data_IF_328336089258
#
_entry.id   IF_328336089258
#
_cell.length_a   1.000
_cell.length_b   1.000
_cell.length_c   1.000
_cell.angle_alpha   90.00
_cell.angle_beta   90.00
_cell.angle_gamma   90.00
#
_symmetry.space_group_name_H-M   'P 1'
#
loop_
_entity.id
_entity.type
_entity.pdbx_description
1 polymer ?
#
# COMPACT_ATOMS: atom_id res chain seq x y z
N UNK A 1 11.75 -12.51 -12.16
CA UNK A 1 10.20 -12.23 -12.28
C UNK A 1 9.81 -14.07 -11.53
N UNK A 2 9.13 -14.02 -10.52
CA UNK A 2 8.24 -14.72 -9.81
C UNK A 2 6.76 -14.77 -10.14
N UNK A 3 6.38 -15.89 -9.31
CA UNK A 3 4.70 -16.01 -9.34
C UNK A 3 4.09 -15.63 -8.42
N UNK A 4 3.13 -14.84 -8.17
CA UNK A 4 2.81 -14.85 -6.77
C UNK A 4 2.27 -16.01 -5.61
N UNK A 5 2.29 -16.90 -6.37
CA UNK A 5 2.25 -18.79 -5.54
C UNK A 5 3.07 -18.56 -4.79
N UNK A 6 4.79 -18.43 -5.37
CA UNK A 6 5.49 -18.55 -4.44
C UNK A 6 6.36 -17.38 -3.66
N UNK A 7 5.61 -16.34 -3.42
CA UNK A 7 6.01 -15.78 -2.44
C UNK A 7 4.78 -16.00 -0.87
N UNK A 8 3.83 -16.62 -1.53
CA UNK A 8 3.22 -16.78 -0.45
C UNK A 8 3.45 -18.11 0.03
N UNK A 9 4.09 -19.15 -0.86
CA UNK A 9 4.65 -20.36 -0.32
C UNK A 9 6.62 -20.21 0.30
N UNK A 10 7.00 -18.60 0.38
CA UNK A 10 7.83 -18.31 1.26
C UNK A 10 7.77 -17.97 2.60
N UNK A 11 6.35 -17.24 2.73
CA UNK A 11 5.63 -16.17 3.73
C UNK A 11 5.34 -17.44 4.69
N UNK A 12 4.97 -18.52 3.71
CA UNK A 12 4.19 -20.07 4.75
C UNK A 12 5.83 -20.49 5.46
N UNK A 13 6.81 -20.81 4.22
CA UNK A 13 7.77 -21.71 5.11
C UNK A 13 8.44 -20.30 6.38
N UNK A 14 8.27 -19.03 5.70
CA UNK A 14 9.30 -18.43 7.02
C UNK A 14 7.85 -18.66 8.23
N UNK A 15 6.84 -18.80 8.16
CA UNK A 15 5.92 -19.26 9.95
C UNK A 15 6.55 -20.47 10.38
N UNK A 16 7.04 -21.52 9.19
CA UNK A 16 7.63 -22.99 9.91
C UNK A 16 8.94 -22.83 10.61
N UNK A 17 9.45 -21.62 9.83
CA UNK A 17 10.98 -21.30 10.75
C UNK A 17 10.86 -20.53 12.00
N UNK A 18 9.61 -20.34 12.24
CA UNK A 18 9.00 -19.17 13.02
C UNK A 18 9.03 -17.57 13.14
N UNK A 19 9.33 -17.39 12.04
CA UNK A 19 8.86 -15.89 11.81
C UNK A 19 7.66 -15.61 11.86
N UNK A 20 7.46 -14.44 12.86
CA UNK A 20 5.51 -14.20 12.88
C UNK A 20 5.19 -13.30 12.14
N UNK A 21 3.90 -13.70 11.33
CA UNK A 21 3.96 -12.51 10.28
C UNK A 21 3.41 -11.32 10.56
N UNK A 22 3.53 -11.24 11.71
CA UNK A 22 3.15 -9.47 12.63
C UNK A 22 4.70 -8.71 12.16
N UNK A 23 5.83 -9.44 12.11
CA UNK A 23 7.25 -9.23 12.42
C UNK A 23 7.60 -8.60 10.46
N UNK A 24 6.97 -9.39 9.83
CA UNK A 24 7.22 -9.62 8.24
C UNK A 24 6.42 -8.32 8.07
N UNK A 25 5.34 -8.10 7.92
CA UNK A 25 4.34 -6.96 8.07
C UNK A 25 4.62 -5.44 8.53
N UNK A 26 5.58 -5.65 10.13
CA UNK A 26 6.09 -4.54 10.37
C UNK A 26 7.53 -3.94 9.67
N UNK A 27 8.12 -5.29 9.28
CA UNK A 27 9.36 -4.86 8.58
C UNK A 27 9.08 -4.58 6.93
N UNK A 28 7.73 -5.07 6.27
CA UNK A 28 7.30 -4.29 5.40
C UNK A 28 7.20 -2.80 4.87
N UNK A 29 6.45 -2.70 6.06
CA UNK A 29 6.48 -1.04 6.40
C UNK A 29 7.34 -0.58 6.78
N UNK A 30 8.02 -0.94 7.71
CA UNK A 30 9.39 0.22 7.38
C UNK A 30 10.12 0.30 6.71
N UNK A 31 10.41 -0.85 5.23
CA UNK A 31 11.02 -0.64 4.11
C UNK A 31 10.59 0.05 3.62
N UNK A 32 9.03 0.81 3.12
CA UNK A 32 7.99 1.74 2.86
C UNK A 32 8.81 3.06 3.27
N UNK A 33 8.55 3.10 4.81
CA UNK A 33 8.92 4.31 5.24
C UNK A 33 10.38 4.78 5.10
N UNK A 34 11.12 3.95 5.27
CA UNK A 34 12.50 4.35 4.57
C UNK A 34 12.39 4.87 3.96
N UNK A 35 12.03 4.44 2.61
CA UNK A 35 12.06 4.75 1.59
C UNK A 35 11.74 6.13 1.02
N UNK A 36 10.06 6.32 1.41
CA UNK A 36 9.86 7.88 1.61
C UNK A 36 10.76 8.66 2.54
N UNK A 37 11.42 8.24 3.32
CA UNK A 37 12.27 9.30 4.30
C UNK A 37 13.58 9.91 3.72
N UNK A 38 14.33 8.57 2.61
CA UNK A 38 15.28 8.83 1.92
C UNK A 38 14.78 9.44 0.45
N UNK A 39 13.18 9.86 -0.03
CA UNK A 39 13.79 10.28 -1.09
C UNK A 39 12.48 12.25 -1.50
N UNK A 40 11.56 11.85 0.35
CA UNK A 40 10.62 12.97 0.43
C UNK A 40 11.11 13.66 1.71
N UNK A 41 10.91 15.20 1.98
CA UNK A 41 11.43 15.65 2.90
C UNK A 41 10.30 16.01 3.91
N UNK A 42 9.97 16.21 5.39
CA UNK A 42 9.07 15.94 6.17
C UNK A 42 7.77 17.02 6.16
N UNK A 43 7.88 17.97 5.08
CA UNK A 43 6.87 18.50 4.89
C UNK A 43 5.95 18.18 3.68
N UNK A 44 6.18 16.78 3.26
CA UNK A 44 5.79 16.45 2.24
C UNK A 44 4.32 15.66 2.70
N UNK A 45 3.35 16.53 2.25
CA UNK A 45 2.22 15.92 2.50
C UNK A 45 1.61 14.51 1.94
N UNK A 46 1.44 13.73 2.43
CA UNK A 46 1.02 11.79 2.23
C UNK A 46 0.07 11.68 2.90
N UNK A 47 -1.22 11.03 1.20
CA UNK A 47 -2.07 10.37 1.43
C UNK A 47 -1.49 9.20 1.55
N UNK A 48 -2.34 7.87 2.68
CA UNK A 48 -2.00 6.61 1.91
C UNK A 48 -3.83 6.34 2.30
N UNK A 49 -3.72 5.15 1.56
CA UNK A 49 -4.84 4.69 0.53
C UNK A 49 -4.77 3.04 1.25
N UNK A 50 -5.36 2.80 2.24
CA UNK A 50 -5.53 1.25 2.78
C UNK A 50 -6.48 0.45 2.22
N UNK A 51 -6.18 -0.76 1.92
CA UNK A 51 -7.50 -1.68 1.63
C UNK A 51 -7.57 -2.66 3.10
N UNK A 52 -8.67 -3.59 2.85
CA UNK A 52 -8.39 -4.56 4.10
C UNK A 52 -7.72 -5.69 4.26
N UNK A 53 -6.87 -5.62 3.12
CA UNK A 53 -6.03 -6.90 3.06
C UNK A 53 -4.34 -6.77 3.95
N UNK A 54 -3.48 -7.23 3.35
CA UNK A 54 -2.51 -7.43 4.20
C UNK A 54 -1.54 -6.23 3.57
N UNK A 55 -1.95 -5.96 2.53
CA UNK A 55 -0.98 -4.73 2.04
C UNK A 55 -1.84 -2.95 2.40
N UNK A 56 -2.61 -3.08 3.07
CA UNK A 56 -3.31 -2.18 3.73
C UNK A 56 -2.46 -2.13 5.39
N UNK A 57 -2.59 -3.30 5.79
CA UNK A 57 -1.45 -3.42 6.78
C UNK A 57 -0.34 -3.05 7.18
N UNK A 58 0.79 -3.39 5.73
CA UNK A 58 1.67 -2.54 5.59
C UNK A 58 1.77 -1.13 5.79
N UNK A 59 0.83 -0.69 4.82
CA UNK A 59 0.45 0.50 4.72
C UNK A 59 -0.08 1.24 6.03
N UNK A 60 -0.69 0.79 6.85
CA UNK A 60 -0.76 0.93 8.60
C UNK A 60 0.54 1.36 9.36
N UNK A 61 1.69 0.43 9.29
CA UNK A 61 2.97 0.62 9.74
C UNK A 61 3.59 1.73 8.99
N UNK A 62 3.51 1.83 7.87
CA UNK A 62 4.64 2.36 7.54
C UNK A 62 4.02 3.96 7.79
N UNK A 63 2.70 4.58 7.49
CA UNK A 63 2.21 5.55 8.17
C UNK A 63 2.13 5.54 9.71
N UNK A 64 1.98 5.02 10.71
CA UNK A 64 2.49 4.72 11.89
C UNK A 64 4.39 5.53 12.43
N UNK A 65 4.92 5.04 11.16
CA UNK A 65 6.49 5.30 11.16
C UNK A 65 6.19 6.59 10.99
N UNK A 66 6.05 7.01 9.91
CA UNK A 66 6.10 8.42 9.55
C UNK A 66 5.41 9.25 10.28
N UNK A 67 4.40 9.46 10.52
CA UNK A 67 4.16 9.95 11.97
C UNK A 67 4.93 10.40 13.01
N UNK A 68 5.21 9.14 13.90
CA UNK A 68 6.49 9.51 14.83
C UNK A 68 7.43 10.00 14.11
N UNK A 69 7.78 10.14 12.81
CA UNK A 69 8.99 11.01 12.64
C UNK A 69 8.54 12.35 11.96
N UNK A 70 7.65 12.72 11.92
CA UNK A 70 6.88 13.76 11.44
C UNK A 70 6.46 14.17 10.64
N UNK A 71 6.54 13.42 9.94
CA UNK A 71 5.74 13.63 8.90
C UNK A 71 4.14 13.97 8.44
N UNK A 72 3.55 15.32 7.14
CA UNK A 72 2.20 15.49 7.81
C UNK A 72 1.42 13.71 7.25
N UNK A 73 1.02 12.96 7.35
CA UNK A 73 0.01 11.71 6.92
C UNK A 73 -1.28 11.79 7.38
N UNK A 74 -1.89 12.33 6.11
CA UNK A 74 -3.58 11.22 6.17
C UNK A 74 -3.75 9.96 5.91
N UNK A 75 -4.33 9.15 6.65
CA UNK A 75 -4.62 7.51 5.95
C UNK A 75 -6.09 7.52 5.64
N UNK A 76 -6.35 6.85 4.66
CA UNK A 76 -7.92 6.66 3.68
C UNK A 76 -8.27 5.10 3.84
N UNK A 77 -8.99 4.80 4.45
CA UNK A 77 -9.65 3.41 4.56
C UNK A 77 -10.18 3.27 3.87
N UNK A 78 -10.83 1.99 3.07
CA UNK A 78 -11.97 1.36 2.24
C UNK A 78 -13.08 1.06 3.22
N UNK A 79 -12.55 -0.16 4.48
CA UNK A 79 -12.82 -0.39 5.16
C UNK A 79 -12.24 -1.00 6.37
N UNK A 80 -12.92 -1.57 7.99
CA UNK A 80 -12.00 -2.10 8.58
C UNK A 80 -10.94 -3.38 8.13
N UNK A 81 -10.02 -3.53 8.45
CA UNK A 81 -9.14 -4.58 7.89
C UNK A 81 -10.03 -5.90 8.29
N UNK A 82 -10.14 -6.93 7.59
CA UNK A 82 -10.39 -8.71 7.66
C UNK A 82 -9.22 -9.34 8.04
N UNK A 83 -7.60 -9.45 7.58
CA UNK A 83 -7.01 -9.67 8.31
C UNK A 83 -6.69 -9.41 9.46
N UNK A 84 -6.33 -10.37 10.65
CA UNK A 84 -6.19 -10.17 11.73
C UNK A 84 -5.13 -9.39 11.93
N UNK A 85 -4.16 -9.51 11.43
CA UNK A 85 -2.57 -8.51 11.56
C UNK A 85 -2.84 -6.97 11.46
N UNK A 86 -3.86 -7.18 10.31
CA UNK A 86 -3.67 -5.84 9.44
C UNK A 86 -5.02 -4.89 10.68
N UNK A 87 -5.76 -5.81 11.29
CA UNK A 87 -6.56 -5.26 11.68
C UNK A 87 -6.16 -4.60 13.23
N UNK A 88 -4.67 -5.66 13.79
CA UNK A 88 -4.17 -4.86 14.95
C UNK A 88 -3.31 -3.50 14.85
N UNK A 89 -2.46 -3.49 13.51
CA UNK A 89 -1.75 -1.76 13.31
C UNK A 89 -2.97 -1.18 12.48
N UNK A 90 -4.19 -1.14 12.54
CA UNK A 90 -5.41 -0.49 12.14
C UNK A 90 -5.89 0.09 13.53
N UNK A 91 -5.97 -0.78 14.47
CA UNK A 91 -6.75 -0.28 16.36
C UNK A 91 -5.39 0.44 16.66
N UNK A 92 -4.13 0.32 16.28
CA UNK A 92 -3.06 1.26 16.82
C UNK A 92 -3.15 2.39 16.56
N UNK A 93 -3.54 2.88 15.51
CA UNK A 93 -3.62 4.04 15.33
C UNK A 93 -4.80 4.88 15.85
N UNK A 94 -5.81 4.12 16.11
CA UNK A 94 -6.82 4.91 16.34
C UNK A 94 -7.96 5.40 15.71
N UNK A 95 -8.11 6.78 16.20
CA UNK A 95 -9.20 7.31 15.33
C UNK A 95 -8.61 8.02 14.34
N UNK A 96 -7.58 7.68 13.33
CA UNK A 96 -6.27 8.65 12.87
C UNK A 96 -6.87 8.76 11.70
N UNK A 97 -7.66 7.75 10.97
CA UNK A 97 -8.15 7.39 9.71
C UNK A 97 -9.06 8.05 9.13
N UNK A 98 -9.44 8.30 8.03
CA UNK A 98 -10.56 8.93 6.85
C UNK A 98 -11.01 8.09 6.28
N UNK A 99 -12.65 8.14 6.11
CA UNK A 99 -12.68 7.08 5.39
C UNK A 99 -12.39 7.19 3.62
N UNK A 100 -12.27 6.67 3.24
CA UNK A 100 -11.74 6.58 1.27
C UNK A 100 -12.62 7.65 0.61
N UNK A 101 -13.96 7.77 1.20
CA UNK A 101 -15.07 8.48 0.65
C UNK A 101 -14.38 10.04 0.40
N UNK A 102 -13.51 10.00 1.71
CA UNK A 102 -13.00 11.47 1.41
C UNK A 102 -11.62 12.22 0.61
N UNK A 103 -11.21 11.04 -0.27
CA UNK A 103 -9.65 11.06 -0.53
C UNK A 103 -9.76 12.04 -2.01
N UNK A 104 -11.11 12.25 -2.96
CA UNK A 104 -11.25 12.87 -3.45
C UNK A 104 -11.49 14.55 -3.16
N UNK A 105 -11.51 15.39 -2.01
CA UNK A 105 -11.04 16.18 -1.16
C UNK A 105 -9.73 16.37 -1.26
N UNK A 106 -8.85 15.59 -1.13
CA UNK A 106 -7.50 15.69 -1.02
C UNK A 106 -6.91 15.74 -2.52
N UNK A 107 -7.08 15.57 -3.69
CA UNK A 107 -6.69 16.12 -4.93
C UNK A 107 -6.11 17.54 -4.67
N UNK A 108 -5.24 17.46 -5.27
CA UNK A 108 -4.05 18.53 -4.71
C UNK A 108 -3.42 19.51 -3.32
N UNK A 109 -4.06 19.10 -2.57
CA UNK A 109 -3.49 18.65 -1.14
C UNK A 109 -2.71 17.94 -0.42
N UNK A 110 -2.65 16.64 -1.43
CA UNK A 110 -1.40 15.87 -0.75
C UNK A 110 -0.84 16.13 -2.25
N UNK A 111 0.60 15.94 -1.36
CA UNK A 111 2.13 16.23 -2.55
C UNK A 111 2.36 14.67 -2.66
N UNK A 112 1.68 13.78 -2.10
CA UNK A 112 1.99 12.38 -2.80
C UNK A 112 1.18 11.08 -2.08
N UNK A 113 0.69 10.40 -2.68
CA UNK A 113 -0.28 9.52 -2.94
C UNK A 113 0.53 7.78 -2.41
N UNK A 114 0.23 7.27 -1.46
CA UNK A 114 0.87 5.69 -1.42
C UNK A 114 -0.85 5.03 -1.28
N UNK A 115 -0.67 3.92 -2.60
CA UNK A 115 -1.36 3.08 -2.88
C UNK A 115 -1.00 1.82 -2.51
N UNK A 116 -1.30 1.45 -1.17
CA UNK A 116 -1.69 0.30 -0.08
C UNK A 116 -3.39 -0.50 -0.37
N UNK A 117 -3.70 0.19 -1.81
CA UNK A 117 -5.54 -0.47 -1.42
C UNK A 117 -5.82 -1.76 -1.69
N UNK A 118 -4.77 -2.51 -2.97
CA UNK A 118 -4.83 -3.88 -3.06
C UNK A 118 -3.08 -4.63 -3.68
N UNK A 119 -2.90 -5.74 -3.27
CA UNK A 119 -1.66 -6.28 -3.41
C UNK A 119 -1.76 -7.33 -4.15
N UNK A 120 -0.81 -8.44 -4.72
CA UNK A 120 -0.90 -9.29 -5.03
C UNK A 120 -1.53 -10.39 -4.73
N UNK A 121 -2.65 -10.36 -3.99
CA UNK A 121 -3.54 -11.07 -3.91
C UNK A 121 -4.53 -11.52 -4.62
N UNK A 122 -4.80 -10.35 -5.50
CA UNK A 122 -6.47 -10.17 -6.36
C UNK A 122 -5.90 -10.45 -7.27
N UNK A 123 -6.33 -11.13 -8.16
CA UNK A 123 -6.84 -11.62 -9.39
C UNK A 123 -8.19 -10.67 -10.29
N UNK A 124 -8.03 -10.63 -11.21
CA UNK A 124 -9.11 -10.17 -12.74
C UNK A 124 -9.13 -8.53 -12.08
N UNK A 125 -10.59 -8.14 -12.92
CA UNK A 125 -10.50 -6.97 -12.73
C UNK A 125 -11.30 -6.03 -11.00
N UNK A 126 -10.76 -5.49 -10.89
CA UNK A 126 -11.22 -4.76 -9.44
C UNK A 126 -12.73 -4.32 -9.04
N UNK A 127 -13.14 -4.73 -8.61
CA UNK A 127 -14.82 -5.01 -8.79
C UNK A 127 -15.53 -3.49 -7.79
N UNK A 128 -16.52 -3.20 -7.81
CA UNK A 128 -16.84 -1.72 -7.40
C UNK A 128 -16.63 -2.16 -5.66
N UNK A 129 -16.22 -1.59 -4.54
CA UNK A 129 -16.09 0.77 -4.99
C UNK A 129 -14.41 0.35 -5.38
N UNK A 130 -13.71 -0.48 -5.88
CA UNK A 130 -12.51 -0.38 -5.97
C UNK A 130 -11.76 0.33 -7.07
N UNK A 131 -12.54 0.00 -8.82
CA UNK A 131 -12.54 0.23 -9.73
C UNK A 131 -12.70 2.42 -9.74
N UNK A 132 -13.28 2.77 -9.20
CA UNK A 132 -14.17 4.13 -8.85
C UNK A 132 -12.62 4.58 -7.79
N UNK A 133 -12.31 4.10 -6.55
CA UNK A 133 -11.07 4.66 -6.35
C UNK A 133 -10.12 4.31 -6.70
N UNK A 134 -9.85 3.93 -7.49
CA UNK A 134 -8.50 3.38 -8.32
C UNK A 134 -8.49 4.63 -9.25
N UNK A 135 -9.40 5.48 -9.88
CA UNK A 135 -9.53 6.41 -11.23
C UNK A 135 -9.35 7.73 -10.20
N UNK A 136 -10.04 7.60 -8.89
CA UNK A 136 -9.70 8.91 -7.70
C UNK A 136 -8.11 9.07 -7.80
N UNK A 137 -7.67 8.01 -7.71
CA UNK A 137 -6.26 7.55 -6.90
C UNK A 137 -5.29 8.20 -8.20
N UNK A 138 -5.15 7.70 -9.44
CA UNK A 138 -5.16 7.84 -10.84
C UNK A 138 -5.15 9.24 -11.16
N UNK A 139 -5.77 10.40 -10.64
CA UNK A 139 -6.51 11.83 -10.97
C UNK A 139 -4.73 12.80 -10.13
N UNK A 140 -4.23 11.79 -8.82
CA UNK A 140 -2.92 12.32 -8.18
C UNK A 140 -1.61 12.38 -8.81
N UNK A 141 -0.60 13.52 -9.02
CA UNK A 141 0.77 13.62 -9.57
C UNK A 141 1.31 12.94 -9.69
N UNK A 142 1.79 12.19 -7.91
CA UNK A 142 2.97 11.42 -7.11
C UNK A 142 2.31 10.40 -6.93
N UNK A 143 2.51 9.14 -7.23
CA UNK A 143 1.73 8.07 -6.65
C UNK A 143 3.03 6.84 -6.76
N UNK A 144 2.97 6.33 -5.65
CA UNK A 144 4.04 5.32 -4.90
C UNK A 144 2.81 3.99 -4.77
N UNK A 145 2.75 2.80 -5.23
CA UNK A 145 2.39 1.82 -4.87
C UNK A 145 3.18 0.49 -4.26
N UNK A 146 2.44 0.08 -3.46
CA UNK A 146 2.84 -0.81 -2.33
C UNK A 146 2.82 -2.26 -3.43
N UNK A 147 3.87 -3.55 -3.22
CA UNK A 147 3.57 -4.97 -2.95
C UNK A 147 3.58 -4.72 -4.76
N UNK A 148 2.27 -4.65 -5.59
CA UNK A 148 1.94 -4.15 -6.73
C UNK A 148 1.26 -2.68 -7.12
N UNK A 149 1.06 -2.13 -8.54
CA UNK A 149 0.05 -1.11 -8.42
C UNK A 149 -1.35 -1.78 -8.53
N UNK A 150 -2.78 -1.31 -7.52
CA UNK A 150 -3.47 -1.86 -7.10
C UNK A 150 -4.44 -2.07 -8.70
N UNK A 151 -4.94 -3.59 -8.57
CA UNK A 151 -5.52 -3.34 -10.40
C UNK A 151 -4.54 -3.66 -11.36
N UNK A 152 -3.15 -4.48 -10.89
CA UNK A 152 -2.46 -4.54 -12.28
C UNK A 152 -2.85 -5.75 -13.08
N UNK A 153 -2.54 -5.13 -14.24
CA UNK A 153 -2.95 -6.51 -14.90
C UNK A 153 -4.86 -6.23 -15.87
N UNK A 154 -5.40 -5.41 -15.00
CA UNK A 154 -6.59 -4.97 -15.56
C UNK A 154 -6.99 -4.00 -16.34
N UNK A 155 -8.25 -3.19 -16.70
CA UNK A 155 -8.20 -1.96 -17.30
C UNK A 155 -8.29 -0.96 -16.16
N UNK A 156 -8.32 -1.35 -14.72
CA UNK A 156 -8.76 -0.38 -13.80
C UNK A 156 -7.14 -0.73 -12.46
N UNK A 157 -6.52 -0.07 -13.24
CA UNK A 157 -5.16 -0.09 -12.61
C UNK A 157 -4.55 1.51 -12.02
N UNK A 158 -3.79 1.44 -10.98
CA UNK A 158 -2.85 2.52 -10.64
C UNK A 158 -1.88 2.32 -11.50
N UNK A 159 -1.15 3.70 -12.52
CA UNK A 159 -0.07 3.86 -13.11
C UNK A 159 0.50 4.68 -12.08
N UNK A 160 1.62 3.82 -11.04
CA UNK A 160 2.27 4.71 -10.21
C UNK A 160 3.69 5.17 -10.85
N UNK A 161 4.51 6.16 -10.07
CA UNK A 161 5.47 7.07 -10.45
C UNK A 161 6.55 5.83 -10.09
N UNK A 162 6.60 4.93 -8.91
CA UNK A 162 7.59 4.19 -8.53
C UNK A 162 6.14 3.14 -7.82
N UNK A 163 7.08 1.59 -7.96
CA UNK A 163 6.21 0.56 -7.20
C UNK A 163 7.78 0.08 -5.87
N UNK A 164 7.08 0.15 -4.94
CA UNK A 164 7.80 -0.64 -3.87
C UNK A 164 7.41 -1.83 -3.24
N UNK A 165 7.88 -2.92 -4.25
CA UNK A 165 7.94 -4.09 -3.72
C UNK A 165 8.67 -5.55 -3.41
N UNK A 166 8.17 -6.44 -2.44
CA UNK A 166 8.70 -7.18 -1.82
C UNK A 166 9.04 -8.29 -1.92
N UNK A 167 10.25 -9.29 -2.00
CA UNK A 167 11.04 -10.30 -2.18
C UNK A 167 11.07 -10.27 -3.53
N UNK A 168 10.99 -9.95 -4.23
CA UNK A 168 11.23 -9.80 -6.04
C UNK A 168 10.63 -9.47 -7.05
N UNK A 169 10.31 -8.89 -8.10
CA UNK A 169 9.24 -8.73 -9.66
C UNK A 169 8.06 -9.59 -9.69
N UNK A 170 7.23 -9.04 -9.34
CA UNK A 170 6.10 -10.07 -9.97
C UNK A 170 6.01 -9.90 -11.18
N UNK A 171 5.80 -11.63 -11.56
CA UNK A 171 5.49 -11.52 -13.29
C UNK A 171 4.85 -10.65 -13.92
N UNK A 172 2.98 -10.27 -13.47
CA UNK A 172 3.21 -8.85 -14.57
C UNK A 172 3.60 -7.99 -13.82
N UNK A 173 4.68 -7.49 -13.35
CA UNK A 173 5.08 -6.12 -13.50
C UNK A 173 6.07 -5.75 -14.44
N UNK A 174 6.38 -4.42 -15.49
CA UNK A 174 7.16 -3.81 -15.68
C UNK A 174 7.23 -2.36 -16.01
N UNK A 175 8.07 -1.84 -16.25
CA UNK A 175 8.52 -0.14 -16.30
C UNK A 175 7.22 0.70 -16.79
N UNK A 176 6.51 -0.06 -17.90
CA UNK A 176 5.45 0.60 -18.26
C UNK A 176 3.67 0.73 -17.24
N UNK A 177 3.79 0.27 -16.46
CA UNK A 177 2.84 -0.39 -15.55
C UNK A 177 2.99 -0.38 -14.25
N UNK A 178 4.34 -0.03 -13.51
CA UNK A 178 4.99 -0.18 -11.88
C UNK A 178 5.66 0.54 -11.69
N UNK A 179 5.90 1.72 -12.87
CA UNK A 179 7.04 3.11 -13.39
C UNK A 179 8.38 2.43 -12.50
N UNK A 180 9.42 3.26 -11.81
CA UNK A 180 10.17 2.57 -11.07
C UNK A 180 9.95 1.70 -9.97
N UNK A 181 10.95 0.32 -10.28
CA UNK A 181 10.90 -0.46 -9.28
C UNK A 181 11.72 -0.75 -8.59
#
# INVERSE_FOLDING_TARGET
MRKVVEFQILDQNALHYGVNLSEIMDNAGAGIADYICKNYKNNTRIAFVCGGGNNGGDGYVASSILLGKGFDVTIFKLSIPTSVIAKNKFLELGLMTKNISELEEYKGKADLLVDCLLGSGIKGEPRPPFDKYIEIMNSFENIISVDVPSGIGSRYAITPNVTITFHDYKEEMNEENSGTI
#
